data_IF_582951168301
#
_entry.id   IF_582951168301
#
_cell.length_a   1.000
_cell.length_b   1.000
_cell.length_c   1.000
_cell.angle_alpha   90.00
_cell.angle_beta   90.00
_cell.angle_gamma   90.00
#
_symmetry.space_group_name_H-M   'P 1'
#
loop_
_entity.id
_entity.type
_entity.pdbx_description
1 polymer ?
#
# COMPACT_ATOMS: atom_id res chain seq x y z
N UNK A 1 -11.36 15.27 -74.15
CA UNK A 1 -9.92 15.51 -74.10
C UNK A 1 -9.03 14.17 -73.16
N UNK A 2 -8.15 13.25 -73.41
CA UNK A 2 -8.19 12.61 -72.31
C UNK A 2 -7.06 12.66 -70.80
N UNK A 3 -7.74 12.48 -69.69
CA UNK A 3 -7.07 12.57 -68.20
C UNK A 3 -6.10 11.77 -68.17
N UNK A 4 -4.69 12.16 -68.29
CA UNK A 4 -3.52 11.73 -68.40
C UNK A 4 -2.97 11.42 -67.11
N UNK A 5 -3.45 10.27 -66.50
CA UNK A 5 -3.47 9.95 -65.15
C UNK A 5 -1.66 9.90 -64.63
N UNK A 6 -1.02 11.04 -63.71
CA UNK A 6 0.61 10.62 -63.40
C UNK A 6 0.48 10.03 -62.06
N UNK A 7 1.42 9.34 -62.56
CA UNK A 7 1.69 7.79 -61.51
C UNK A 7 2.86 8.60 -61.15
N UNK A 8 2.82 8.87 -59.71
CA UNK A 8 3.95 9.16 -58.91
C UNK A 8 4.38 7.82 -58.02
N UNK A 9 5.70 7.58 -58.84
CA UNK A 9 6.82 6.69 -58.14
C UNK A 9 7.25 7.70 -57.04
N UNK A 10 6.83 7.13 -56.06
CA UNK A 10 7.23 7.48 -54.48
C UNK A 10 8.52 6.33 -53.95
N UNK A 11 9.55 7.00 -54.61
CA UNK A 11 10.76 5.99 -53.84
C UNK A 11 11.17 6.50 -52.33
N UNK A 12 10.35 4.82 -51.70
CA UNK A 12 10.98 4.98 -50.28
C UNK A 12 12.48 5.13 -50.22
N UNK A 13 13.05 6.41 -50.02
CA UNK A 13 14.80 6.11 -49.48
C UNK A 13 14.06 5.48 -48.24
N UNK A 14 14.91 3.85 -47.99
CA UNK A 14 14.63 3.09 -46.82
C UNK A 14 16.02 3.37 -45.60
N UNK A 15 15.92 4.74 -45.09
CA UNK A 15 16.76 4.77 -43.68
C UNK A 15 16.64 3.95 -42.72
N UNK A 16 17.49 3.04 -42.94
CA UNK A 16 17.42 1.73 -41.44
C UNK A 16 18.35 2.51 -40.79
N UNK A 17 17.36 3.57 -39.91
CA UNK A 17 18.49 3.60 -38.20
C UNK A 17 18.32 2.09 -38.02
N UNK A 18 19.50 1.66 -37.60
CA UNK A 18 19.98 0.55 -36.96
C UNK A 18 19.48 1.50 -35.08
N UNK A 19 18.23 1.25 -34.85
CA UNK A 19 17.61 1.56 -33.50
C UNK A 19 18.69 0.17 -32.74
N UNK A 20 20.03 0.60 -32.16
CA UNK A 20 20.38 -0.43 -30.92
C UNK A 20 19.47 -0.36 -29.51
N UNK A 21 18.38 -1.33 -29.47
CA UNK A 21 17.47 -1.43 -28.41
C UNK A 21 19.10 -1.40 -27.55
N UNK A 22 18.63 -0.34 -27.03
CA UNK A 22 19.88 -0.22 -25.32
C UNK A 22 18.51 -1.40 -24.54
N UNK A 23 18.87 -2.49 -24.07
CA UNK A 23 18.14 -3.33 -23.23
C UNK A 23 19.30 -2.37 -22.06
N UNK A 24 18.50 -1.41 -21.21
CA UNK A 24 18.91 -1.24 -20.07
C UNK A 24 18.76 -2.38 -18.99
N UNK A 25 20.09 -3.34 -18.88
CA UNK A 25 20.39 -3.96 -17.99
C UNK A 25 19.53 -3.74 -16.94
N UNK A 26 18.75 -3.98 -15.94
CA UNK A 26 18.25 -3.80 -14.46
C UNK A 26 19.44 -4.70 -13.99
N UNK A 27 20.81 -4.85 -13.24
CA UNK A 27 21.36 -5.48 -12.76
C UNK A 27 20.77 -6.74 -11.59
N UNK A 28 19.85 -6.06 -11.27
CA UNK A 28 19.00 -6.74 -10.13
C UNK A 28 18.21 -8.09 -10.99
N UNK A 29 17.91 -8.04 -11.76
CA UNK A 29 17.18 -9.10 -12.70
C UNK A 29 17.92 -10.47 -12.59
N UNK A 30 19.38 -10.18 -12.74
CA UNK A 30 20.35 -11.57 -13.26
C UNK A 30 20.98 -11.75 -12.14
N UNK A 31 20.36 -10.96 -11.02
CA UNK A 31 21.29 -11.95 -9.58
C UNK A 31 19.99 -12.97 -8.82
N UNK A 32 20.54 -14.44 -8.25
CA UNK A 32 19.46 -14.79 -7.70
C UNK A 32 18.82 -13.89 -6.54
N UNK A 33 17.86 -14.34 -6.32
CA UNK A 33 17.07 -13.85 -5.47
C UNK A 33 17.46 -13.96 -4.11
N UNK A 34 17.97 -12.82 -3.16
CA UNK A 34 18.68 -13.46 -1.69
C UNK A 34 17.76 -14.36 -0.84
N UNK A 35 18.74 -15.32 -0.23
CA UNK A 35 18.32 -16.63 0.52
C UNK A 35 16.96 -16.27 1.46
N UNK A 36 16.87 -14.96 1.58
CA UNK A 36 16.04 -14.88 2.50
C UNK A 36 14.42 -15.38 1.89
N UNK A 37 14.19 -14.44 1.02
CA UNK A 37 12.91 -14.15 0.29
C UNK A 37 12.76 -15.70 -0.63
N UNK A 38 13.75 -16.81 -0.38
CA UNK A 38 13.60 -18.16 -0.90
C UNK A 38 13.03 -19.20 0.31
N UNK A 39 13.47 -18.94 1.57
CA UNK A 39 12.99 -19.12 2.59
C UNK A 39 11.58 -19.06 3.05
N UNK A 40 11.60 -17.64 3.10
CA UNK A 40 10.11 -17.59 4.03
C UNK A 40 8.81 -17.39 2.76
N UNK A 41 9.42 -17.42 1.26
CA UNK A 41 8.44 -18.32 0.35
C UNK A 41 7.68 -19.31 1.05
N UNK A 42 8.21 -20.43 1.45
CA UNK A 42 7.80 -21.27 1.59
C UNK A 42 6.84 -21.26 2.97
N UNK A 43 6.09 -20.28 3.53
CA UNK A 43 5.17 -19.40 4.25
C UNK A 43 4.20 -18.85 3.48
N UNK A 44 4.24 -19.14 2.41
CA UNK A 44 3.00 -17.56 1.50
C UNK A 44 1.99 -18.89 1.33
N UNK A 45 1.12 -18.09 1.87
CA UNK A 45 -0.42 -18.88 2.48
C UNK A 45 -1.05 -18.68 0.94
N UNK A 46 -1.68 -19.29 -0.22
CA UNK A 46 -2.19 -19.50 -1.49
C UNK A 46 -3.73 -18.87 -0.77
N UNK A 47 -3.71 -17.85 -1.93
CA UNK A 47 -5.28 -17.05 -2.01
C UNK A 47 -6.27 -18.42 -2.43
N UNK A 48 -6.97 -18.57 -1.94
CA UNK A 48 -8.73 -18.97 -2.14
C UNK A 48 -9.03 -19.08 -3.25
N UNK A 49 -10.11 -19.54 -3.93
CA UNK A 49 -10.69 -19.45 -5.19
C UNK A 49 -11.93 -18.07 -4.87
N UNK A 50 -11.75 -16.96 -5.51
CA UNK A 50 -12.39 -15.82 -5.25
C UNK A 50 -14.23 -16.76 -5.15
N UNK A 51 -14.62 -15.47 -3.70
CA UNK A 51 -16.40 -16.23 -3.65
C UNK A 51 -17.01 -14.62 -3.74
N UNK A 52 -18.33 -14.64 -4.18
CA UNK A 52 -19.15 -13.38 -4.44
C UNK A 52 -19.03 -12.51 -3.43
N UNK A 53 -18.73 -11.31 -3.40
CA UNK A 53 -18.38 -10.67 -2.68
C UNK A 53 -17.36 -10.10 -2.77
N UNK A 54 -16.35 -10.93 -2.62
CA UNK A 54 -14.89 -11.15 -2.98
C UNK A 54 -14.37 -9.69 -3.67
N UNK A 55 -12.95 -8.98 -3.39
CA UNK A 55 -12.53 -7.99 -4.45
C UNK A 55 -12.00 -8.69 -5.70
N UNK A 56 -11.73 -9.66 -5.94
CA UNK A 56 -11.17 -10.23 -7.01
C UNK A 56 -11.95 -11.17 -7.47
N UNK A 57 -13.32 -11.66 -6.83
CA UNK A 57 -14.48 -11.80 -7.75
C UNK A 57 -15.13 -11.13 -9.08
N UNK A 58 -14.97 -10.00 -8.18
CA UNK A 58 -15.46 -8.32 -9.08
C UNK A 58 -14.39 -8.07 -9.74
N UNK A 59 -13.27 -8.08 -8.98
CA UNK A 59 -12.31 -7.12 -10.12
C UNK A 59 -11.33 -8.06 -10.40
N UNK A 60 -11.07 -8.41 -11.63
CA UNK A 60 -9.91 -9.15 -12.66
C UNK A 60 -8.78 -8.05 -12.74
N UNK A 61 -7.90 -8.91 -11.93
CA UNK A 61 -6.21 -8.45 -11.70
C UNK A 61 -5.50 -8.78 -12.42
N UNK A 62 -4.24 -8.40 -13.10
CA UNK A 62 -3.08 -8.92 -13.27
C UNK A 62 -2.36 -9.77 -12.50
N UNK A 63 -2.12 -8.50 -11.36
CA UNK A 63 -1.23 -8.78 -10.41
C UNK A 63 0.07 -7.86 -10.98
N UNK A 64 0.91 -8.56 -10.23
CA UNK A 64 2.22 -7.16 -10.22
C UNK A 64 3.43 -8.51 -10.33
N UNK A 65 4.21 -8.89 -11.47
CA UNK A 65 5.26 -9.86 -11.02
C UNK A 65 6.71 -8.52 -10.17
N UNK A 66 7.94 -9.50 -10.09
CA UNK A 66 8.72 -8.73 -9.58
C UNK A 66 9.63 -7.92 -10.75
N UNK A 67 9.72 -8.48 -11.89
CA UNK A 67 10.22 -7.64 -12.96
C UNK A 67 9.43 -6.84 -13.32
N UNK A 68 7.53 -6.53 -13.19
CA UNK A 68 7.21 -5.64 -13.87
C UNK A 68 7.52 -4.27 -12.84
N UNK A 69 7.88 -4.72 -11.50
CA UNK A 69 8.04 -3.91 -10.36
C UNK A 69 9.26 -3.51 -10.42
N UNK A 70 10.32 -4.12 -10.95
CA UNK A 70 11.98 -3.03 -11.08
C UNK A 70 11.29 -2.29 -12.61
N UNK A 71 10.10 -2.29 -13.23
CA UNK A 71 10.29 -1.44 -14.73
C UNK A 71 9.83 -0.49 -14.39
N UNK A 72 8.24 -0.33 -13.22
CA UNK A 72 7.62 0.90 -12.75
C UNK A 72 8.68 1.83 -12.20
N UNK A 73 8.21 3.25 -11.69
CA UNK A 73 9.15 3.89 -11.23
C UNK A 73 7.91 3.80 -10.03
N UNK A 74 9.13 3.49 -8.85
CA UNK A 74 8.63 3.30 -7.76
C UNK A 74 9.24 4.44 -7.13
N UNK A 75 8.75 5.01 -5.51
CA UNK A 75 9.72 5.94 -4.30
C UNK A 75 10.62 5.01 -3.66
N UNK A 76 11.57 5.62 -3.85
CA UNK A 76 12.89 5.68 -3.04
C UNK A 76 13.36 6.48 -2.51
N UNK A 77 13.87 5.76 -0.86
CA UNK A 77 14.27 7.37 0.34
C UNK A 77 15.83 7.31 -0.39
N UNK A 78 15.83 8.82 0.34
CA UNK A 78 17.00 9.63 -0.34
C UNK A 78 17.35 10.25 1.10
N UNK A 79 18.44 11.12 1.51
CA UNK A 79 18.75 11.66 2.40
C UNK A 79 17.85 12.48 2.91
N UNK A 80 17.00 13.21 1.41
CA UNK A 80 16.17 14.25 1.45
C UNK A 80 14.53 14.44 1.65
N UNK A 81 14.52 12.95 1.47
CA UNK A 81 13.37 12.41 1.32
C UNK A 81 12.87 10.75 2.14
N UNK A 82 13.04 10.31 3.24
CA UNK A 82 13.34 9.53 4.25
C UNK A 82 11.78 9.46 5.48
N UNK A 83 11.16 10.30 5.35
CA UNK A 83 9.96 10.47 6.81
C UNK A 83 8.88 9.78 6.12
N UNK A 84 8.32 9.30 7.02
CA UNK A 84 6.63 8.74 6.21
C UNK A 84 5.87 9.34 8.02
N UNK A 85 4.83 10.73 7.43
CA UNK A 85 4.03 11.26 8.03
C UNK A 85 2.54 10.96 7.98
N UNK A 86 2.21 10.53 9.28
CA UNK A 86 1.11 10.39 9.65
C UNK A 86 0.37 11.93 10.02
N UNK A 87 -0.82 12.50 9.45
CA UNK A 87 -1.76 13.29 9.62
C UNK A 87 -3.05 12.66 10.22
N UNK A 88 -3.38 13.02 11.37
CA UNK A 88 -4.14 12.79 11.62
C UNK A 88 -5.76 14.26 11.57
N UNK A 89 -6.55 13.54 11.09
CA UNK A 89 -7.32 14.50 10.69
C UNK A 89 -9.25 14.37 10.86
N UNK A 90 -9.25 15.10 11.77
CA UNK A 90 -10.73 15.39 12.70
C UNK A 90 -10.50 15.30 14.31
N UNK A 91 -11.31 14.76 15.02
CA UNK A 91 -11.60 14.73 16.21
C UNK A 91 -11.07 13.07 16.82
N UNK A 92 -10.03 12.97 17.89
CA UNK A 92 -9.59 11.76 18.29
C UNK A 92 -9.69 11.88 19.52
N UNK A 93 -10.28 10.81 20.31
CA UNK A 93 -10.29 10.19 21.44
C UNK A 93 -8.97 9.52 22.10
N UNK A 94 -8.32 9.73 23.08
CA UNK A 94 -7.37 8.97 23.91
C UNK A 94 -6.96 7.87 23.19
N UNK A 95 -8.11 6.87 23.50
CA UNK A 95 -7.71 5.43 22.25
C UNK A 95 -7.43 5.45 21.27
N UNK A 96 -8.05 6.36 19.74
CA UNK A 96 -7.61 6.82 18.98
C UNK A 96 -6.40 7.28 18.92
N UNK A 97 -6.19 8.20 19.65
CA UNK A 97 -4.95 8.41 19.18
C UNK A 97 -3.70 7.62 19.99
N UNK A 98 -4.34 7.04 20.71
CA UNK A 98 -3.32 5.42 21.11
C UNK A 98 -2.91 4.73 19.91
N UNK A 99 -3.88 4.23 19.18
CA UNK A 99 -3.74 3.27 18.22
C UNK A 99 -3.43 4.48 17.09
N UNK A 100 -3.33 5.40 16.47
CA UNK A 100 -2.21 5.99 15.75
C UNK A 100 -0.90 6.32 16.07
N UNK A 101 -0.55 6.17 17.93
CA UNK A 101 0.74 5.69 17.72
C UNK A 101 1.00 4.33 18.03
N UNK A 102 0.66 3.26 17.72
CA UNK A 102 0.92 2.10 17.57
C UNK A 102 1.36 1.81 15.91
N UNK A 103 0.19 2.43 14.91
CA UNK A 103 0.52 2.34 13.60
C UNK A 103 1.55 2.93 13.66
N UNK A 104 2.00 4.27 13.97
CA UNK A 104 3.15 4.58 13.68
C UNK A 104 4.88 4.01 14.30
N UNK A 105 4.42 3.45 15.30
CA UNK A 105 5.50 2.45 15.46
C UNK A 105 5.67 0.81 14.64
N UNK A 106 4.44 0.27 14.83
CA UNK A 106 4.30 -0.56 13.28
C UNK A 106 5.04 -0.25 11.97
N UNK A 107 4.79 1.18 11.23
CA UNK A 107 4.57 1.23 9.97
C UNK A 107 5.99 1.52 9.86
N UNK A 108 7.04 2.39 11.34
CA UNK A 108 8.31 2.60 11.21
C UNK A 108 9.23 1.39 11.45
N UNK A 109 8.93 0.11 12.44
CA UNK A 109 9.70 -1.14 11.84
C UNK A 109 9.04 -1.74 10.51
N UNK A 110 7.56 -1.91 10.26
CA UNK A 110 7.40 -2.32 8.54
C UNK A 110 8.34 -1.78 7.46
N UNK A 111 8.64 -0.18 7.33
CA UNK A 111 9.11 0.41 5.88
C UNK A 111 10.47 0.67 6.49
N UNK A 112 10.97 0.53 7.93
CA UNK A 112 12.19 0.55 8.49
C UNK A 112 12.54 2.13 8.08
N UNK A 113 11.66 3.46 8.14
CA UNK A 113 11.62 4.51 8.05
C UNK A 113 11.30 5.32 9.31
N UNK A 114 11.87 6.32 9.47
CA UNK A 114 11.47 7.00 10.59
C UNK A 114 9.97 7.73 10.23
N UNK A 115 8.87 7.35 11.54
CA UNK A 115 7.41 8.23 10.96
C UNK A 115 7.17 8.67 12.31
N UNK A 116 6.57 9.41 11.53
CA UNK A 116 6.32 11.11 12.77
C UNK A 116 4.34 11.22 12.57
N UNK A 117 4.03 11.34 13.79
CA UNK A 117 2.55 11.85 13.85
C UNK A 117 2.69 13.75 13.63
N UNK A 118 1.90 14.00 12.58
CA UNK A 118 1.88 15.47 12.75
C UNK A 118 0.74 15.76 13.79
N UNK A 119 0.65 17.29 14.02
CA UNK A 119 -0.44 18.06 14.73
C UNK A 119 -1.61 17.26 14.13
N UNK A 120 -2.96 17.45 14.87
CA UNK A 120 -4.25 17.10 14.28
C UNK A 120 -4.66 17.97 13.85
N UNK A 121 -5.41 17.74 12.15
CA UNK A 121 -6.38 19.07 11.77
C UNK A 121 -7.67 19.23 11.92
N UNK A 122 -7.95 19.91 11.75
CA UNK A 122 -9.94 20.03 12.29
C UNK A 122 -10.81 19.45 10.88
N UNK A 123 -11.82 18.66 11.64
CA UNK A 123 -13.19 18.02 10.69
C UNK A 123 -13.19 19.28 9.21
N UNK A 124 -12.96 20.69 10.30
CA UNK A 124 -13.72 21.87 8.99
C UNK A 124 -12.92 22.26 7.91
N UNK A 125 -11.68 21.53 7.71
CA UNK A 125 -11.12 21.96 6.46
C UNK A 125 -11.60 21.08 5.44
N UNK A 126 -12.68 20.02 5.25
CA UNK A 126 -13.11 19.63 4.55
C UNK A 126 -15.26 19.97 4.29
N UNK A 127 -15.04 21.14 3.03
CA UNK A 127 -16.38 21.44 2.74
C UNK A 127 -17.37 20.70 3.04
N UNK A 128 -18.44 20.71 2.68
CA UNK A 128 -20.13 20.61 2.64
C UNK A 128 -20.00 19.52 1.44
N UNK A 129 -19.55 20.66 0.46
CA UNK A 129 -19.80 19.60 -1.10
C UNK A 129 -18.87 17.88 -0.76
N UNK A 130 -17.48 18.29 -0.25
CA UNK A 130 -16.73 16.86 -0.13
C UNK A 130 -17.56 15.82 1.32
N UNK A 131 -18.55 15.90 1.50
CA UNK A 131 -19.18 15.11 2.73
C UNK A 131 -20.39 14.85 2.46
N UNK A 132 -20.78 13.43 3.03
CA UNK A 132 -22.35 13.20 3.00
C UNK A 132 -22.65 12.17 4.15
N UNK A 133 -23.57 12.06 3.96
CA UNK A 133 -24.53 11.07 4.75
C UNK A 133 -24.37 9.53 4.12
N UNK A 134 -23.68 8.68 4.78
CA UNK A 134 -23.82 7.59 4.58
C UNK A 134 -25.31 6.78 4.65
N UNK A 135 -25.12 5.29 4.07
CA UNK A 135 -26.44 4.52 4.50
C UNK A 135 -26.94 4.25 5.63
N UNK A 136 -26.46 4.04 6.59
CA UNK A 136 -26.07 3.95 8.30
C UNK A 136 -26.49 5.38 8.78
N UNK A 137 -26.30 6.67 8.18
CA UNK A 137 -26.55 8.11 9.07
C UNK A 137 -25.29 8.57 9.57
N UNK A 138 -24.09 7.69 9.40
CA UNK A 138 -22.53 7.93 9.63
C UNK A 138 -22.43 9.34 8.63
N UNK A 139 -21.32 10.33 8.74
CA UNK A 139 -21.11 11.12 7.74
C UNK A 139 -19.55 10.30 7.16
N UNK A 140 -19.81 10.85 6.20
CA UNK A 140 -18.31 10.31 5.34
C UNK A 140 -17.87 11.49 4.67
N UNK A 141 -16.68 11.31 4.44
CA UNK A 141 -15.41 11.96 3.50
C UNK A 141 -14.82 11.63 2.32
N UNK A 142 -15.31 12.46 1.09
CA UNK A 142 -14.70 11.90 0.15
C UNK A 142 -13.04 12.13 0.21
N UNK A 143 -12.68 10.94 -0.60
CA UNK A 143 -11.41 10.51 -0.25
C UNK A 143 -10.66 11.12 -0.96
N UNK A 144 -10.75 11.93 -2.12
CA UNK A 144 -9.83 11.96 -3.36
C UNK A 144 -10.18 13.54 -2.60
N UNK A 145 -10.82 13.81 -2.47
CA UNK A 145 -10.89 15.56 -2.08
C UNK A 145 -9.50 15.78 -0.68
N UNK A 146 -9.89 14.87 0.25
CA UNK A 146 -8.58 14.65 1.12
C UNK A 146 -6.95 14.69 0.58
N UNK A 147 -7.00 13.67 -0.57
CA UNK A 147 -6.04 14.00 -1.03
C UNK A 147 -5.69 14.59 -2.02
N UNK A 148 -5.90 15.58 -2.89
CA UNK A 148 -6.07 16.12 -4.34
C UNK A 148 -6.06 17.67 -3.11
N UNK A 149 -6.64 18.11 -2.52
CA UNK A 149 -7.41 19.39 -1.67
C UNK A 149 -6.61 19.98 -0.32
N UNK A 150 -6.34 18.70 0.46
CA UNK A 150 -5.31 18.98 1.54
C UNK A 150 -4.12 18.29 1.29
N UNK A 151 -3.98 17.15 1.16
CA UNK A 151 -2.37 16.19 1.80
C UNK A 151 -1.21 16.74 0.89
N UNK A 152 -2.32 17.04 -0.73
CA UNK A 152 -0.95 17.36 -2.44
C UNK A 152 -0.32 18.81 -1.39
N UNK A 153 -0.98 19.80 -1.00
CA UNK A 153 -0.73 20.45 -0.60
C UNK A 153 0.61 20.82 0.42
N UNK A 154 0.55 19.54 1.06
CA UNK A 154 1.46 19.83 2.79
C UNK A 154 2.96 19.37 1.93
N UNK A 155 3.43 19.67 2.39
CA UNK A 155 5.44 19.52 2.31
C UNK A 155 5.93 19.03 3.31
N UNK A 156 5.63 18.07 4.02
CA UNK A 156 6.22 18.24 5.92
C UNK A 156 7.97 17.54 5.24
N UNK A 157 8.59 18.50 6.22
CA UNK A 157 10.13 18.18 5.47
C UNK A 157 10.91 16.94 5.89
N UNK A 158 11.76 16.62 5.00
CA UNK A 158 12.07 15.20 4.19
C UNK A 158 10.93 14.27 3.93
N UNK A 159 9.29 15.04 4.01
CA UNK A 159 8.41 13.77 3.57
C UNK A 159 8.66 12.47 2.40
N UNK A 160 8.72 11.83 2.83
CA UNK A 160 8.84 10.69 1.60
C UNK A 160 7.33 10.03 1.02
N UNK A 161 6.39 10.15 2.19
CA UNK A 161 4.93 9.81 1.85
C UNK A 161 4.17 10.18 3.43
N UNK A 162 2.84 10.89 2.83
CA UNK A 162 1.89 11.26 3.93
C UNK A 162 1.01 10.85 3.68
N UNK A 163 -0.09 10.27 5.32
CA UNK A 163 -0.68 9.56 4.98
C UNK A 163 -2.10 10.20 6.43
N UNK A 164 -3.15 11.07 5.47
CA UNK A 164 -3.99 11.02 6.32
C UNK A 164 -4.66 9.95 7.01
N UNK A 165 -4.89 9.41 8.44
CA UNK A 165 -5.50 9.07 9.46
C UNK A 165 -7.22 10.02 9.81
N UNK A 166 -8.14 9.29 9.56
CA UNK A 166 -9.28 10.00 9.92
C UNK A 166 -10.59 9.19 10.36
N UNK A 167 -11.32 9.65 11.82
CA UNK A 167 -12.55 9.07 12.35
C UNK A 167 -13.54 8.83 11.71
N UNK A 168 -13.55 9.96 10.40
CA UNK A 168 -15.01 9.86 9.43
C UNK A 168 -14.25 8.77 8.76
N UNK A 169 -15.87 8.14 8.06
CA UNK A 169 -15.85 7.03 7.19
C UNK A 169 -15.77 7.63 5.75
N UNK A 170 -15.26 6.73 4.69
CA UNK A 170 -14.80 7.08 3.47
C UNK A 170 -15.67 6.80 2.42
N UNK A 171 -15.57 7.27 1.13
CA UNK A 171 -16.28 7.15 0.06
C UNK A 171 -15.17 7.72 -1.24
N UNK A 172 -15.00 7.06 -2.22
CA UNK A 172 -14.57 7.40 -3.28
C UNK A 172 -15.16 7.87 -4.27
N UNK A 173 -16.05 8.08 -4.88
CA UNK A 173 -17.02 8.61 -5.65
C UNK A 173 -18.82 8.53 -5.40
N UNK A 174 -19.29 9.09 -6.02
CA UNK A 174 -20.59 9.40 -5.64
C UNK A 174 -21.71 7.58 -5.62
N UNK A 175 -21.28 7.28 -6.86
CA UNK A 175 -21.57 5.74 -6.81
C UNK A 175 -21.47 4.52 -5.95
N UNK A 176 -20.00 4.57 -5.24
CA UNK A 176 -19.63 3.75 -4.62
C UNK A 176 -20.02 3.99 -2.56
N UNK A 177 -20.10 2.85 -2.28
CA UNK A 177 -20.54 2.84 -0.64
C UNK A 177 -19.87 3.31 0.30
N UNK A 178 -18.52 2.85 -0.02
CA UNK A 178 -17.22 3.10 0.90
C UNK A 178 -16.02 2.72 0.28
N UNK A 179 -14.61 3.34 0.99
CA UNK A 179 -13.47 2.44 0.77
C UNK A 179 -12.82 2.63 2.60
N UNK A 180 -12.26 1.25 2.68
CA UNK A 180 -11.28 1.44 4.26
C UNK A 180 -9.97 2.98 4.07
N UNK A 181 -9.94 2.41 2.89
CA UNK A 181 -8.27 4.12 2.04
C UNK A 181 -8.46 4.27 0.86
N UNK A 182 -7.85 4.83 0.55
CA UNK A 182 -6.78 5.20 -0.63
C UNK A 182 -5.96 6.51 -0.99
N UNK A 183 -4.95 5.47 -1.27
CA UNK A 183 -3.38 6.45 -2.04
C UNK A 183 -3.34 6.59 -3.43
N UNK A 184 -2.89 7.68 -3.20
CA UNK A 184 -1.89 8.01 -4.38
C UNK A 184 -0.20 7.71 -5.08
N UNK A 185 -0.33 6.87 -5.52
CA UNK A 185 0.88 6.36 -6.06
C UNK A 185 2.13 7.15 -6.50
N UNK A 186 1.14 7.86 -7.22
CA UNK A 186 2.32 9.56 -8.03
C UNK A 186 2.43 10.36 -6.71
N UNK A 187 1.62 10.81 -5.91
CA UNK A 187 1.56 11.97 -5.22
C UNK A 187 2.33 11.92 -4.41
N UNK A 188 2.29 10.14 -3.80
CA UNK A 188 2.86 9.97 -2.43
C UNK A 188 2.21 9.98 -1.01
N UNK A 189 0.90 10.21 -1.46
CA UNK A 189 -0.45 10.72 -0.42
C UNK A 189 -1.15 9.71 0.03
N UNK A 190 -2.01 9.52 0.98
CA UNK A 190 -2.80 8.24 0.91
C UNK A 190 -4.05 8.85 1.82
N UNK A 191 -5.53 8.36 2.43
CA UNK A 191 -6.04 8.59 3.58
C UNK A 191 -6.65 7.21 3.90
N UNK A 192 -6.66 7.11 5.31
CA UNK A 192 -6.83 5.72 5.99
C UNK A 192 -8.22 5.96 6.72
N UNK A 193 -9.40 4.96 6.88
CA UNK A 193 -10.92 5.50 8.02
C UNK A 193 -10.33 4.54 9.02
N UNK A 194 -10.53 5.13 10.50
CA UNK A 194 -10.42 4.32 11.15
C UNK A 194 -11.67 3.88 11.83
N UNK A 195 -13.04 4.69 10.87
CA UNK A 195 -14.30 4.24 11.14
C UNK A 195 -15.11 2.84 11.22
N UNK A 196 -14.56 1.81 10.48
CA UNK A 196 -15.06 0.67 10.08
C UNK A 196 -14.32 -0.44 10.52
N UNK A 197 -12.55 -0.16 11.19
CA UNK A 197 -11.89 -0.92 11.77
C UNK A 197 -12.16 -1.21 13.05
N UNK A 198 -13.12 -0.14 13.69
CA UNK A 198 -13.50 -0.01 14.99
C UNK A 198 -14.65 -1.93 15.51
N UNK A 199 -13.90 -1.92 16.73
CA UNK A 199 -14.73 -3.61 17.27
C UNK A 199 -14.97 -3.24 18.37
N UNK A 200 -15.98 -2.68 19.35
CA UNK A 200 -15.98 -2.20 20.59
C UNK A 200 -15.73 -3.58 21.42
N UNK A 201 -15.58 -4.53 20.95
CA UNK A 201 -15.89 -5.83 22.14
C UNK A 201 -14.13 -6.04 22.35
N UNK A 202 -13.29 -5.82 20.48
CA UNK A 202 -12.30 -6.55 20.44
C UNK A 202 -11.19 -5.31 20.02
N UNK A 203 -10.34 -4.84 21.00
CA UNK A 203 -9.38 -3.72 20.61
C UNK A 203 -8.37 -3.89 19.77
N UNK A 204 -8.02 -5.35 19.90
CA UNK A 204 -6.64 -5.62 19.01
C UNK A 204 -6.68 -5.95 18.11
N UNK A 205 -8.07 -6.45 17.54
CA UNK A 205 -8.95 -6.52 16.05
C UNK A 205 -9.00 -5.53 15.65
N UNK A 206 -9.13 -4.48 16.05
CA UNK A 206 -9.08 -3.20 15.68
C UNK A 206 -8.23 -2.16 15.49
N UNK A 207 -7.08 -3.11 16.16
CA UNK A 207 -5.78 -2.38 16.13
C UNK A 207 -4.99 -2.69 14.36
N UNK A 208 -5.43 -4.23 14.69
CA UNK A 208 -5.01 -5.67 13.66
C UNK A 208 -5.34 -5.00 11.97
N UNK A 209 -6.84 -4.52 12.10
CA UNK A 209 -7.56 -4.01 11.15
C UNK A 209 -6.97 -2.57 10.22
N UNK A 210 -6.58 -1.89 11.23
CA UNK A 210 -5.73 -0.40 11.20
C UNK A 210 -4.48 -0.75 10.86
N UNK A 211 -3.67 -1.29 11.28
CA UNK A 211 -2.51 -2.19 10.68
C UNK A 211 -2.43 -2.38 9.34
N UNK A 212 -3.18 -2.95 8.73
CA UNK A 212 -3.41 -3.31 7.55
C UNK A 212 -3.69 -2.56 6.36
N UNK A 213 -4.78 -1.86 6.58
CA UNK A 213 -4.77 -1.07 5.88
C UNK A 213 -4.10 -0.26 5.68
N UNK A 214 -3.21 0.74 6.91
CA UNK A 214 -2.23 1.80 6.56
C UNK A 214 -1.26 0.96 5.92
N UNK A 215 -0.85 -0.08 6.24
CA UNK A 215 0.60 -0.80 5.66
C UNK A 215 0.32 -1.37 3.98
N UNK A 216 -1.33 -1.49 3.99
CA UNK A 216 -0.96 -1.78 2.73
C UNK A 216 -1.35 0.09 1.76
N UNK A 217 -2.30 1.06 2.05
CA UNK A 217 -2.02 2.39 1.89
C UNK A 217 -0.82 2.98 1.30
N UNK A 218 0.11 2.57 2.43
CA UNK A 218 1.55 3.34 2.03
C UNK A 218 2.16 2.61 1.16
N UNK A 219 1.85 0.90 0.96
CA UNK A 219 2.40 -0.14 -0.14
C UNK A 219 2.93 0.38 -0.94
N UNK A 220 1.14 0.78 -1.42
CA UNK A 220 0.81 1.57 -2.62
C UNK A 220 1.80 2.91 -3.28
N UNK A 221 2.18 3.31 -1.60
CA UNK A 221 3.48 4.73 -2.58
C UNK A 221 4.43 4.19 -2.78
N UNK A 222 5.31 3.14 -2.00
CA UNK A 222 5.95 2.40 -2.92
C UNK A 222 5.94 1.58 -3.56
N UNK A 223 5.26 1.84 -4.53
CA UNK A 223 4.73 0.71 -6.14
C UNK A 223 3.92 -0.25 -5.88
N UNK A 224 3.89 -0.74 -4.67
CA UNK A 224 2.83 -2.26 -4.35
C UNK A 224 1.55 -2.04 -5.50
N UNK A 225 1.25 -2.78 -6.26
CA UNK A 225 0.24 -2.86 -6.68
C UNK A 225 -0.34 -3.88 -5.55
N UNK A 226 -1.53 -4.40 -5.68
CA UNK A 226 -2.81 -5.39 -5.30
C UNK A 226 -2.32 -6.46 -5.19
N UNK A 227 -1.95 -7.98 -4.09
CA UNK A 227 -1.04 -8.69 -4.64
C UNK A 227 -2.09 -9.81 -4.79
N UNK A 228 -1.56 -10.72 -5.70
CA UNK A 228 -2.70 -11.67 -6.20
C UNK A 228 -2.06 -13.36 -6.38
N UNK A 229 -0.73 -13.59 -5.73
CA UNK A 229 -0.15 -14.59 -5.46
C UNK A 229 -0.63 -15.34 -4.25
N UNK A 230 -0.38 -14.55 -2.98
CA UNK A 230 -0.47 -15.24 -2.01
C UNK A 230 -1.65 -14.35 -0.94
N UNK A 231 -2.25 -14.84 0.01
CA UNK A 231 -2.68 -14.18 1.11
C UNK A 231 -1.37 -12.95 1.71
N UNK A 232 -1.54 -11.89 1.47
CA UNK A 232 -1.06 -10.83 1.85
C UNK A 232 -1.50 -9.33 2.29
N UNK A 233 -0.85 -8.55 3.10
CA UNK A 233 -1.06 -7.58 3.27
C UNK A 233 -1.63 -6.67 2.66
N UNK A 234 -1.09 -6.38 1.10
CA UNK A 234 -1.40 -5.99 -0.09
C UNK A 234 -2.00 -6.62 -0.67
N UNK A 235 -2.90 -7.87 -0.20
CA UNK A 235 -4.71 -8.21 -0.90
C UNK A 235 -5.62 -6.93 -1.14
N UNK A 236 -6.35 -6.67 -2.27
CA UNK A 236 -7.39 -6.31 -2.42
C UNK A 236 -8.69 -6.65 -1.63
N UNK A 237 -9.66 -5.90 -1.24
CA UNK A 237 -10.30 -5.93 -0.28
C UNK A 237 -12.01 -4.96 -0.43
N UNK A 238 -12.81 -5.63 -0.39
CA UNK A 238 -14.12 -5.20 -0.57
C UNK A 238 -15.21 -5.22 0.97
N UNK A 239 -14.84 -5.68 1.65
CA UNK A 239 -15.28 -5.86 3.08
C UNK A 239 -14.47 -6.10 4.26
N UNK A 240 -15.04 -5.97 5.09
CA UNK A 240 -13.99 -5.82 6.52
C UNK A 240 -13.83 -7.64 6.44
N UNK A 241 -15.14 -8.44 6.35
CA UNK A 241 -14.85 -10.07 6.48
C UNK A 241 -13.77 -10.55 5.55
N UNK A 242 -13.62 -9.78 4.54
CA UNK A 242 -12.25 -10.28 4.02
C UNK A 242 -10.75 -9.38 4.25
N UNK A 243 -11.37 -8.33 4.82
CA UNK A 243 -9.97 -7.75 5.60
C UNK A 243 -9.42 -8.57 6.49
N UNK A 244 -10.22 -8.83 7.57
CA UNK A 244 -10.05 -9.71 8.52
C UNK A 244 -9.51 -11.25 8.41
N UNK A 245 -9.86 -12.17 7.49
CA UNK A 245 -9.37 -13.08 6.36
C UNK A 245 -7.83 -13.15 6.16
N UNK A 246 -7.88 -11.51 5.34
CA UNK A 246 -6.37 -11.34 4.87
C UNK A 246 -4.93 -10.99 6.01
N UNK A 247 -4.07 -11.41 5.54
CA UNK A 247 -3.00 -11.87 6.71
C UNK A 247 -1.95 -10.49 6.81
N UNK A 248 -1.48 -10.04 7.51
CA UNK A 248 -1.54 -8.75 7.80
C UNK A 248 0.43 -8.99 7.42
N UNK A 249 0.41 -10.36 7.06
CA UNK A 249 1.80 -10.39 6.54
C UNK A 249 2.33 -10.08 5.11
N UNK A 250 3.47 -9.42 5.34
CA UNK A 250 3.65 -9.09 3.41
C UNK A 250 4.14 -10.29 2.98
N UNK A 251 3.95 -11.00 1.86
CA UNK A 251 4.53 -12.81 1.03
C UNK A 251 5.87 -12.10 0.73
N UNK A 252 6.39 -13.29 0.94
CA UNK A 252 7.94 -13.55 0.11
C UNK A 252 8.08 -12.34 -0.93
N UNK A 253 7.52 -12.35 -2.18
CA UNK A 253 7.26 -11.56 -3.22
C UNK A 253 7.25 -9.83 -3.13
N UNK A 254 6.10 -10.03 -2.20
CA UNK A 254 6.15 -8.28 -1.92
C UNK A 254 7.30 -7.85 -1.23
N UNK A 255 7.65 -8.74 -0.22
CA UNK A 255 8.92 -8.14 0.47
C UNK A 255 10.46 -7.97 -0.36
N UNK A 256 10.40 -9.05 -1.16
CA UNK A 256 11.54 -8.95 -2.14
C UNK A 256 11.41 -7.45 -2.92
N UNK A 257 10.15 -7.07 -3.79
CA UNK A 257 9.80 -6.05 -4.21
C UNK A 257 10.25 -4.37 -3.30
N UNK A 258 9.72 -4.34 -2.48
CA UNK A 258 9.88 -3.09 -1.54
C UNK A 258 11.66 -3.50 -1.02
N UNK A 259 12.38 -4.26 -0.82
CA UNK A 259 13.43 -4.40 -0.47
C UNK A 259 14.68 -4.08 -1.71
N UNK A 260 14.04 -4.54 -3.05
CA UNK A 260 14.56 -3.74 -4.23
C UNK A 260 14.48 -2.29 -4.13
N UNK A 261 13.75 -1.88 -3.96
CA UNK A 261 13.66 -0.52 -3.56
C UNK A 261 14.65 0.34 -3.32
N UNK A 262 14.83 0.06 -1.66
CA UNK A 262 15.12 0.29 -0.87
C UNK A 262 16.39 -0.37 0.54
N UNK A 263 16.18 -1.20 0.38
CA UNK A 263 17.50 -2.49 1.01
C UNK A 263 17.21 -1.95 2.87
N UNK A 264 16.34 -2.30 2.85
CA UNK A 264 15.54 -2.66 4.40
C UNK A 264 16.75 -3.40 4.90
N UNK A 265 16.70 -3.95 6.48
CA UNK A 265 17.24 -4.60 6.68
C UNK A 265 15.97 -6.20 7.29
N UNK A 266 15.84 -7.58 6.46
CA UNK A 266 15.33 -8.05 6.29
C UNK A 266 14.90 -8.85 7.64
N UNK A 267 16.28 -9.01 8.51
CA UNK A 267 16.46 -9.84 9.83
C UNK A 267 16.06 -9.10 10.88
N UNK A 268 16.25 -7.55 10.65
CA UNK A 268 15.81 -6.88 11.50
C UNK A 268 14.48 -6.43 11.52
N UNK A 269 13.91 -6.05 10.64
CA UNK A 269 12.71 -6.36 10.56
C UNK A 269 11.63 -6.92 10.75
N UNK A 270 12.11 -8.46 10.29
CA UNK A 270 11.23 -9.57 11.25
C UNK A 270 11.27 -9.69 12.75
N UNK A 271 12.64 -9.67 13.18
CA UNK A 271 12.67 -9.45 15.03
C UNK A 271 11.99 -8.31 15.41
N UNK A 272 11.78 -7.34 14.86
CA UNK A 272 11.39 -5.99 15.73
C UNK A 272 9.52 -6.00 15.28
N UNK A 273 9.06 -6.55 14.09
CA UNK A 273 7.83 -7.01 14.03
C UNK A 273 6.93 -8.03 15.21
N UNK A 274 7.96 -9.30 15.14
CA UNK A 274 7.84 -10.86 15.96
C UNK A 274 7.59 -9.67 17.20
N UNK A 275 8.61 -9.17 17.90
CA UNK A 275 8.32 -8.20 19.25
C UNK A 275 7.14 -7.15 19.40
N UNK A 276 6.64 -6.34 18.04
CA UNK A 276 6.00 -5.32 18.54
C UNK A 276 4.75 -6.12 18.62
N UNK A 277 4.34 -7.34 17.50
CA UNK A 277 3.21 -8.19 17.69
C UNK A 277 2.98 -9.23 18.85
N UNK A 278 3.62 -9.49 19.40
CA UNK A 278 3.90 -10.10 20.99
C UNK A 278 3.91 -9.08 22.38
N UNK A 279 4.13 -7.88 21.93
CA UNK A 279 4.13 -6.77 23.28
C UNK A 279 2.47 -5.92 22.85
N UNK A 280 1.46 -6.33 21.64
CA UNK A 280 0.21 -5.82 21.47
C UNK A 280 -0.62 -6.82 21.55
N UNK A 281 -0.07 -8.01 21.94
CA UNK A 281 -1.55 -8.93 21.86
C UNK A 281 -1.99 -9.73 20.26
N UNK A 282 -0.99 -9.57 19.27
CA UNK A 282 -1.37 -9.85 18.11
C UNK A 282 -1.06 -10.94 17.38
N UNK A 283 -1.88 -11.86 18.32
CA UNK A 283 -1.23 -13.56 17.76
C UNK A 283 -0.96 -14.39 16.49
N UNK A 284 -2.08 -13.61 15.88
CA UNK A 284 -1.98 -14.22 14.04
C UNK A 284 -0.57 -13.15 13.66
N UNK A 285 0.05 -12.27 13.76
CA UNK A 285 1.10 -11.62 13.40
C UNK A 285 2.09 -12.09 14.24
N UNK A 286 2.02 -12.41 15.66
CA UNK A 286 3.18 -12.99 16.08
C UNK A 286 3.78 -14.31 15.23
N UNK A 287 2.69 -15.50 15.52
CA UNK A 287 3.21 -16.53 14.68
C UNK A 287 3.64 -16.89 13.52
N UNK A 288 3.17 -15.42 12.74
CA UNK A 288 3.39 -15.03 11.19
C UNK A 288 5.01 -15.17 11.07
N UNK A 289 5.66 -13.84 12.19
CA UNK A 289 6.91 -13.77 12.09
C UNK A 289 7.84 -14.87 12.62
N UNK A 290 6.90 -15.62 13.46
CA UNK A 290 7.61 -16.62 14.11
C UNK A 290 8.27 -18.05 13.14
N UNK A 291 7.29 -17.98 12.16
CA UNK A 291 7.05 -19.22 11.45
C UNK A 291 8.11 -18.83 10.29
N UNK A 292 8.35 -17.25 9.83
CA UNK A 292 9.38 -16.92 8.69
C UNK A 292 10.69 -17.07 9.40
N UNK A 293 10.90 -16.62 11.31
CA UNK A 293 12.07 -16.52 11.85
C UNK A 293 12.40 -17.86 11.72
N UNK A 294 11.53 -18.65 12.18
CA UNK A 294 12.21 -20.80 11.96
C UNK A 294 12.58 -20.87 10.33
N UNK A 295 12.10 -20.50 9.26
CA UNK A 295 12.42 -20.87 8.44
C UNK A 295 13.84 -20.39 7.95
N UNK A 296 14.67 -19.21 8.03
CA UNK A 296 15.44 -18.12 8.00
C UNK A 296 16.89 -19.16 9.23
N UNK A 297 16.92 -19.88 10.18
CA UNK A 297 17.32 -20.35 11.18
C UNK A 297 17.80 -22.07 11.00
N UNK A 298 16.75 -22.53 10.41
CA UNK A 298 16.91 -23.79 9.81
C UNK A 298 18.02 -24.19 8.57
N UNK A 299 19.23 -23.28 8.30
CA UNK A 299 20.22 -23.42 7.43
C UNK A 299 21.43 -22.74 8.54
#
# INVERSE_FOLDING_TARGET
>A
MKKLLFLVFVIFCGCQSDKKENQDLNPVLDLPPDPYFVDIKANDVKLGEPVFGDWLYSHKEKGQSFEQFLKTKHIVPTKNENIIYLQPLGQFDKRQMKQIELVRQYLEIFFQLKTKILNPISNDIIPKHARRIGDVGQEQFLAGYILDSILKKEKPERGIALMAITEKDLYPKPEWNYVFGLASYRDKIAVSSMHRMKDETNPDLSLSRLLKICSHEIGHMFGLHHCIEANCVMNGTNSMSETDEHSLRLCSLCQRKLNSGFQYDNIRRLKELEKYFKDNNLAEGLELMRKDSQSIKNK
#
